data_IF_089841236556
#
_entry.id   IF_089841236556
#
_cell.length_a   1.000
_cell.length_b   1.000
_cell.length_c   1.000
_cell.angle_alpha   90.00
_cell.angle_beta   90.00
_cell.angle_gamma   90.00
#
_symmetry.space_group_name_H-M   'P 1'
#
loop_
_entity.id
_entity.type
_entity.pdbx_description
1 polymer ?
#
# COMPACT_ATOMS: atom_id res chain seq x y z
N UNK A 1 35.03 45.46 -67.74
CA UNK A 1 36.11 45.05 -67.31
C UNK A 1 36.17 44.52 -66.25
N UNK A 2 37.08 43.66 -66.36
CA UNK A 2 36.85 42.79 -64.51
C UNK A 2 37.62 44.11 -63.66
N UNK A 3 37.24 43.98 -61.65
CA UNK A 3 37.92 43.83 -61.30
C UNK A 3 37.51 43.33 -59.75
N UNK A 4 37.91 42.61 -59.65
CA UNK A 4 37.83 40.98 -58.37
C UNK A 4 38.48 42.23 -57.32
N UNK A 5 37.52 41.62 -56.23
CA UNK A 5 38.26 41.59 -54.44
C UNK A 5 39.19 41.86 -53.86
N UNK A 6 39.29 42.05 -52.54
CA UNK A 6 39.96 40.99 -51.58
C UNK A 6 39.47 40.78 -50.20
N UNK A 7 38.36 39.85 -50.48
CA UNK A 7 37.85 39.10 -49.07
C UNK A 7 38.71 37.92 -48.62
N UNK A 8 39.46 38.21 -47.68
CA UNK A 8 40.29 37.59 -47.20
C UNK A 8 41.13 37.52 -45.46
N UNK A 9 40.27 38.17 -44.81
CA UNK A 9 41.05 38.84 -43.59
C UNK A 9 39.85 38.74 -42.59
N UNK A 10 38.89 38.03 -42.73
CA UNK A 10 37.90 38.39 -41.64
C UNK A 10 37.57 36.51 -40.98
N UNK A 11 37.97 35.99 -41.96
CA UNK A 11 37.87 34.36 -41.63
C UNK A 11 38.38 33.71 -40.64
N UNK A 12 39.63 34.19 -40.42
CA UNK A 12 41.02 34.24 -39.48
C UNK A 12 40.70 34.59 -37.94
N UNK A 13 40.27 35.57 -38.09
CA UNK A 13 39.85 35.54 -36.34
C UNK A 13 38.93 35.37 -35.57
N UNK A 14 37.87 34.78 -36.11
CA UNK A 14 36.53 34.13 -35.94
C UNK A 14 37.29 32.48 -35.18
N UNK A 15 37.96 31.62 -36.01
CA UNK A 15 38.73 30.87 -35.61
C UNK A 15 39.71 30.58 -34.51
N UNK A 16 40.59 31.44 -34.25
CA UNK A 16 41.25 31.57 -32.80
C UNK A 16 40.84 31.70 -31.39
N UNK A 17 39.43 32.51 -31.92
CA UNK A 17 38.60 32.79 -30.55
C UNK A 17 38.19 31.00 -29.98
N UNK A 18 37.39 30.62 -31.48
CA UNK A 18 36.46 29.18 -30.93
C UNK A 18 37.30 28.30 -30.40
N UNK A 19 38.99 28.44 -30.71
CA UNK A 19 39.80 27.48 -29.94
C UNK A 19 40.18 27.67 -28.70
N UNK A 20 40.59 28.75 -28.36
CA UNK A 20 40.78 29.32 -26.64
C UNK A 20 39.39 28.97 -25.94
N UNK A 21 38.10 29.18 -25.83
CA UNK A 21 37.16 29.07 -25.70
C UNK A 21 36.85 27.31 -25.32
N UNK A 22 36.84 26.59 -26.40
CA UNK A 22 36.81 25.66 -26.49
C UNK A 22 38.06 24.19 -25.12
N UNK A 23 38.95 25.44 -25.07
CA UNK A 23 40.45 24.64 -24.55
C UNK A 23 40.26 25.30 -22.58
N UNK A 24 39.58 26.57 -22.43
CA UNK A 24 39.43 26.63 -21.61
C UNK A 24 38.26 25.89 -20.88
N UNK A 25 36.64 25.43 -21.58
CA UNK A 25 35.77 24.82 -21.21
C UNK A 25 36.06 23.46 -20.63
N UNK A 26 37.31 22.83 -22.07
CA UNK A 26 37.93 21.46 -21.34
C UNK A 26 38.85 21.89 -19.97
N UNK A 27 39.34 22.90 -20.02
CA UNK A 27 40.03 22.87 -18.70
C UNK A 27 39.16 23.54 -17.29
N UNK A 28 38.11 23.59 -17.46
CA UNK A 28 37.41 23.83 -16.57
C UNK A 28 36.23 22.50 -16.26
N UNK A 29 36.45 22.10 -17.19
CA UNK A 29 36.12 20.46 -17.04
C UNK A 29 36.83 19.41 -16.33
N UNK A 30 38.02 19.27 -16.30
CA UNK A 30 39.00 18.68 -15.78
C UNK A 30 39.10 19.13 -14.46
N UNK A 31 39.43 20.10 -14.27
CA UNK A 31 39.39 20.93 -12.88
C UNK A 31 38.34 20.37 -12.27
N UNK A 32 36.71 20.66 -12.66
CA UNK A 32 36.06 20.47 -11.97
C UNK A 32 35.38 19.17 -11.39
N UNK A 33 36.28 18.08 -12.15
CA UNK A 33 35.89 16.85 -11.40
C UNK A 33 37.21 16.66 -10.44
N UNK A 34 38.25 17.02 -10.44
CA UNK A 34 38.92 16.77 -9.41
C UNK A 34 38.76 17.55 -7.72
N UNK A 35 37.76 18.24 -7.65
CA UNK A 35 36.84 18.82 -6.62
C UNK A 35 35.96 18.01 -6.13
N UNK A 36 35.26 17.25 -6.58
CA UNK A 36 33.93 16.26 -5.89
C UNK A 36 34.33 15.16 -5.66
N UNK A 37 35.84 15.12 -5.07
CA UNK A 37 36.27 13.76 -4.27
C UNK A 37 36.21 14.81 -3.09
N UNK A 38 34.49 15.50 -2.07
CA UNK A 38 34.60 15.09 -1.07
C UNK A 38 34.62 14.25 -0.28
N UNK A 39 36.35 13.73 0.21
CA UNK A 39 36.14 12.83 1.54
C UNK A 39 34.69 12.11 2.02
N UNK A 40 34.71 11.47 1.79
CA UNK A 40 33.64 10.49 2.16
C UNK A 40 34.20 10.37 3.26
N UNK A 41 33.30 11.33 4.78
CA UNK A 41 33.84 10.92 5.95
C UNK A 41 33.33 9.69 6.66
N UNK A 42 34.26 8.76 6.73
CA UNK A 42 33.52 7.40 7.22
C UNK A 42 32.63 7.73 8.10
N UNK A 43 31.39 7.68 7.07
CA UNK A 43 30.15 7.02 8.43
C UNK A 43 30.19 7.09 9.55
N UNK A 44 29.31 8.11 10.43
CA UNK A 44 29.67 8.00 11.64
C UNK A 44 29.10 6.68 12.12
N UNK A 45 29.59 6.15 12.98
CA UNK A 45 29.31 4.58 14.06
C UNK A 45 28.32 5.05 14.30
N UNK A 46 26.98 4.57 13.93
CA UNK A 46 25.38 4.87 14.71
C UNK A 46 25.53 4.65 15.69
N UNK A 47 25.02 5.68 16.49
CA UNK A 47 25.08 5.58 18.31
C UNK A 47 23.93 4.45 18.71
N UNK A 48 24.19 4.04 20.05
CA UNK A 48 23.18 2.83 20.27
C UNK A 48 21.80 3.48 20.14
N UNK A 49 21.12 4.54 20.71
CA UNK A 49 19.96 5.05 20.62
C UNK A 49 19.37 5.10 19.12
N UNK A 50 19.71 5.78 18.23
CA UNK A 50 19.09 4.89 17.00
C UNK A 50 18.49 3.30 16.80
N UNK A 51 19.66 2.34 16.84
CA UNK A 51 19.85 0.83 16.91
C UNK A 51 18.57 0.72 18.10
N UNK A 52 18.52 0.99 19.08
CA UNK A 52 17.28 0.54 20.32
C UNK A 52 16.07 1.10 19.82
N UNK A 53 15.63 2.28 18.94
CA UNK A 53 14.48 2.77 18.19
C UNK A 53 13.79 1.85 17.67
N UNK A 54 15.17 1.48 16.81
CA UNK A 54 14.58 0.30 15.34
C UNK A 54 14.62 -0.89 16.39
N UNK A 55 15.16 -0.99 17.01
CA UNK A 55 14.52 -2.47 17.94
C UNK A 55 12.82 -2.60 18.19
N UNK A 56 12.61 -1.20 18.94
CA UNK A 56 11.58 -0.89 19.56
C UNK A 56 10.12 -0.65 18.34
N UNK A 57 10.58 -0.09 17.29
CA UNK A 57 9.50 -0.09 15.63
C UNK A 57 9.29 -1.53 15.39
N UNK A 58 9.99 -2.37 15.38
CA UNK A 58 10.26 -3.34 14.60
C UNK A 58 9.25 -4.63 15.49
N UNK A 59 9.25 -4.52 16.89
CA UNK A 59 8.69 -5.12 18.00
C UNK A 59 7.50 -4.52 17.83
N UNK A 60 7.13 -3.49 18.06
CA UNK A 60 5.82 -2.88 18.01
C UNK A 60 5.29 -3.07 16.66
N UNK A 61 5.49 -3.34 15.54
CA UNK A 61 5.13 -3.48 14.47
C UNK A 61 4.72 -4.92 14.58
N UNK A 62 5.61 -5.94 15.39
CA UNK A 62 5.32 -7.19 15.07
C UNK A 62 3.86 -7.65 15.99
N UNK A 63 4.24 -7.01 17.34
CA UNK A 63 2.50 -7.01 17.62
C UNK A 63 1.52 -6.26 17.36
N UNK A 64 1.76 -5.64 16.98
CA UNK A 64 0.65 -4.83 16.13
C UNK A 64 -0.24 -6.19 15.29
N UNK A 65 0.65 -6.72 14.36
CA UNK A 65 0.69 -7.46 12.66
C UNK A 65 -0.03 -8.69 13.80
N UNK A 66 0.37 -9.17 14.91
CA UNK A 66 -0.07 -10.16 15.76
C UNK A 66 -1.18 -9.83 15.92
N UNK A 67 -1.45 -9.16 16.55
CA UNK A 67 -2.94 -8.73 16.92
C UNK A 67 -4.23 -8.76 15.57
N UNK A 68 -3.45 -8.42 14.65
CA UNK A 68 -4.25 -8.21 13.72
C UNK A 68 -4.72 -9.99 13.23
N UNK A 69 -3.59 -10.69 12.97
CA UNK A 69 -3.08 -12.41 13.12
C UNK A 69 -4.40 -13.01 13.96
N UNK A 70 -4.61 -12.09 15.24
CA UNK A 70 -5.16 -12.98 16.17
C UNK A 70 -4.76 -14.19 16.80
N UNK A 71 -2.79 -13.78 16.76
CA UNK A 71 -1.98 -14.89 17.37
C UNK A 71 -1.86 -14.13 18.45
N UNK A 72 -1.44 -14.96 19.76
CA UNK A 72 -0.37 -14.86 20.85
C UNK A 72 0.69 -14.29 20.83
N UNK A 73 1.07 -12.37 21.45
CA UNK A 73 2.21 -11.49 21.48
C UNK A 73 3.49 -12.49 21.77
N UNK A 74 3.99 -12.30 21.09
CA UNK A 74 5.41 -12.93 21.10
C UNK A 74 5.91 -11.84 22.58
N UNK A 75 6.84 -13.16 23.31
CA UNK A 75 7.30 -12.53 24.60
C UNK A 75 8.69 -11.92 24.31
N UNK A 76 9.25 -10.82 25.46
CA UNK A 76 10.30 -10.49 25.33
C UNK A 76 10.84 -10.02 26.50
N UNK A 77 12.03 -10.08 26.74
CA UNK A 77 12.85 -9.43 27.73
C UNK A 77 13.31 -8.42 28.38
N UNK A 78 12.96 -7.75 27.26
CA UNK A 78 13.50 -5.95 26.64
C UNK A 78 14.99 -5.85 27.18
N UNK A 79 15.59 -6.99 27.13
CA UNK A 79 17.51 -6.66 27.16
C UNK A 79 18.12 -4.93 26.60
N UNK A 80 17.38 -5.35 25.33
CA UNK A 80 18.03 -5.04 24.24
C UNK A 80 17.90 -2.78 24.76
N UNK A 81 16.69 -2.46 25.35
CA UNK A 81 16.83 -1.67 26.12
C UNK A 81 18.30 -0.87 27.02
N UNK A 82 18.98 -1.98 27.52
CA UNK A 82 19.69 -1.32 28.66
C UNK A 82 20.70 -1.73 27.65
N UNK A 83 21.25 -2.78 27.05
CA UNK A 83 22.63 -3.20 26.04
C UNK A 83 23.06 -2.16 25.58
N UNK A 84 24.20 -1.93 25.89
CA UNK A 84 24.81 -1.10 24.53
C UNK A 84 25.82 -2.19 23.59
N UNK A 85 25.81 -3.26 23.47
CA UNK A 85 26.44 -3.81 22.70
C UNK A 85 25.99 -3.82 21.24
N UNK A 86 26.16 -3.36 20.36
CA UNK A 86 26.05 -2.60 18.75
C UNK A 86 25.64 -3.81 17.96
N UNK A 87 26.60 -5.06 17.85
CA UNK A 87 26.30 -6.02 16.74
C UNK A 87 25.36 -7.28 17.81
N UNK A 88 24.71 -7.19 19.27
CA UNK A 88 23.65 -7.52 19.97
C UNK A 88 22.54 -7.13 19.48
N UNK A 89 22.53 -5.30 19.37
CA UNK A 89 21.27 -4.71 18.84
C UNK A 89 21.02 -4.92 17.54
N UNK A 90 21.86 -4.98 16.97
CA UNK A 90 22.29 -4.88 15.82
C UNK A 90 21.31 -6.84 14.54
N UNK A 91 21.83 -7.73 15.36
CA UNK A 91 21.25 -9.35 16.10
C UNK A 91 19.46 -8.64 16.34
N UNK A 92 19.08 -8.03 17.10
CA UNK A 92 17.84 -7.97 17.65
C UNK A 92 17.26 -6.88 16.54
N UNK A 93 17.53 -6.13 16.01
CA UNK A 93 16.68 -5.50 15.01
C UNK A 93 16.82 -6.69 14.08
N UNK A 94 17.38 -7.13 13.35
CA UNK A 94 17.32 -8.02 12.04
C UNK A 94 16.12 -9.19 12.73
N UNK A 95 16.55 -9.85 14.09
CA UNK A 95 15.45 -10.76 14.68
C UNK A 95 13.80 -10.21 14.46
N UNK A 96 14.12 -9.26 14.76
CA UNK A 96 12.52 -8.47 15.24
C UNK A 96 11.85 -7.72 13.54
N UNK A 97 13.16 -7.57 12.74
CA UNK A 97 12.35 -7.34 11.38
C UNK A 97 11.83 -9.11 10.57
N UNK A 98 12.41 -9.92 10.88
CA UNK A 98 12.11 -11.51 10.24
C UNK A 98 10.79 -11.90 11.36
N UNK A 99 10.38 -11.58 12.06
CA UNK A 99 9.55 -11.36 13.26
C UNK A 99 8.19 -10.88 12.87
N UNK A 100 8.41 -9.50 12.66
CA UNK A 100 7.53 -8.61 11.83
C UNK A 100 7.40 -8.61 10.57
N UNK A 101 7.81 -9.36 9.54
CA UNK A 101 7.45 -9.96 8.22
C UNK A 101 6.85 -11.10 8.36
N UNK A 102 7.08 -11.88 9.12
CA UNK A 102 5.99 -13.40 9.48
C UNK A 102 5.02 -12.90 10.09
N UNK A 103 4.82 -11.56 11.33
CA UNK A 103 3.61 -11.43 11.47
C UNK A 103 2.41 -10.86 10.51
N UNK A 104 3.03 -9.88 9.77
CA UNK A 104 2.62 -8.94 9.01
C UNK A 104 2.42 -9.91 7.84
N UNK A 105 2.84 -11.33 6.96
CA UNK A 105 2.00 -12.14 6.29
C UNK A 105 0.94 -12.97 6.61
N UNK A 106 1.01 -13.88 8.04
CA UNK A 106 0.01 -14.03 8.84
C UNK A 106 -1.46 -13.31 8.83
N UNK A 107 -1.11 -11.96 9.04
CA UNK A 107 -2.47 -10.77 9.29
C UNK A 107 -3.13 -10.84 7.80
N UNK A 108 -2.11 -10.55 6.61
CA UNK A 108 -2.61 -10.25 5.51
C UNK A 108 -3.05 -11.53 5.16
N UNK A 109 -2.95 -12.69 5.58
CA UNK A 109 -3.87 -13.97 4.76
C UNK A 109 -4.76 -14.25 5.57
N UNK A 110 -4.87 -13.85 6.65
CA UNK A 110 -6.40 -13.45 7.89
C UNK A 110 -7.40 -12.82 7.20
N UNK A 111 -7.10 -11.40 6.18
CA UNK A 111 -7.47 -10.62 6.31
C UNK A 111 -8.11 -11.45 4.66
N UNK A 112 -7.29 -11.46 3.47
CA UNK A 112 -7.41 -12.19 2.25
C UNK A 112 -8.61 -12.98 2.74
N UNK A 113 -8.43 -14.18 3.49
CA UNK A 113 -9.27 -15.16 3.57
C UNK A 113 -10.66 -15.11 3.76
N UNK A 114 -10.56 -14.36 5.16
CA UNK A 114 -11.49 -13.55 5.95
C UNK A 114 -12.61 -12.90 5.22
N UNK A 115 -11.88 -11.93 4.29
CA UNK A 115 -12.51 -10.30 3.48
C UNK A 115 -12.85 -11.07 1.53
N UNK A 116 -12.29 -12.42 1.56
CA UNK A 116 -12.47 -12.80 0.09
C UNK A 116 -11.81 -11.54 -0.80
N UNK A 117 -10.43 -10.96 -0.41
CA UNK A 117 -10.07 -10.35 -1.29
C UNK A 117 -8.43 -10.46 -1.60
N UNK A 118 -7.89 -9.75 -2.78
CA UNK A 118 -6.62 -9.99 -3.18
C UNK A 118 -5.76 -8.55 -2.46
N UNK A 119 -4.63 -8.90 -1.37
CA UNK A 119 -3.43 -7.73 -1.17
C UNK A 119 -2.13 -7.82 -1.83
N UNK A 120 -1.49 -6.74 -2.00
CA UNK A 120 -0.53 -6.91 -2.86
C UNK A 120 0.43 -7.80 -1.79
N UNK A 121 1.45 -8.40 -2.50
CA UNK A 121 2.62 -9.43 -2.10
C UNK A 121 4.12 -8.49 -1.72
N UNK A 122 4.44 -8.79 -0.77
CA UNK A 122 5.10 -8.71 -0.08
C UNK A 122 6.67 -8.70 -0.67
N UNK A 123 7.63 -7.49 -0.94
CA UNK A 123 8.92 -7.41 -0.92
C UNK A 123 9.67 -8.77 -0.28
N UNK A 124 10.65 -8.87 -0.76
CA UNK A 124 11.98 -9.90 0.09
C UNK A 124 12.43 -8.66 0.64
N UNK A 125 12.55 -9.40 2.34
CA UNK A 125 13.08 -8.24 3.22
C UNK A 125 13.64 -7.35 3.07
N UNK A 126 15.19 -7.59 2.77
CA UNK A 126 16.32 -6.97 1.73
C UNK A 126 16.19 -6.26 1.11
N UNK A 127 14.72 -6.07 0.14
CA UNK A 127 14.65 -5.50 -1.12
C UNK A 127 14.92 -4.10 -0.59
N UNK A 128 15.41 -3.15 -1.92
CA UNK A 128 15.78 -2.00 -2.18
C UNK A 128 14.46 -1.15 -1.26
N UNK A 129 15.23 -0.01 -0.61
CA UNK A 129 14.12 1.21 0.54
C UNK A 129 12.71 1.27 -0.26
N UNK A 130 13.75 2.14 -1.60
CA UNK A 130 12.38 2.59 -2.28
C UNK A 130 11.19 1.32 -2.44
N UNK A 131 11.38 0.27 -2.78
CA UNK A 131 10.35 -0.83 -2.98
C UNK A 131 9.65 -1.21 -2.25
N UNK A 132 10.46 -1.29 -0.62
CA UNK A 132 9.97 -1.48 1.00
C UNK A 132 8.43 -0.25 1.74
N UNK A 133 9.11 0.96 0.81
CA UNK A 133 8.55 2.22 1.33
C UNK A 133 7.30 2.08 0.24
N UNK A 134 7.25 2.01 -0.90
CA UNK A 134 6.06 1.96 -1.91
C UNK A 134 5.34 0.54 -1.58
N UNK A 135 5.55 -0.36 -1.21
CA UNK A 135 5.00 -1.62 -1.06
C UNK A 135 4.18 -1.43 0.13
N UNK A 136 4.70 -0.62 1.55
CA UNK A 136 4.50 -0.21 2.62
C UNK A 136 2.82 0.88 2.69
N UNK A 137 3.10 1.73 1.74
CA UNK A 137 2.34 2.95 1.47
C UNK A 137 0.91 2.00 0.80
N UNK A 138 1.40 1.53 -0.83
CA UNK A 138 0.14 0.46 -0.87
C UNK A 138 -0.62 -0.13 -0.37
N UNK A 139 -0.11 -0.99 0.26
CA UNK A 139 -0.94 -1.82 1.36
C UNK A 139 -1.61 -0.78 2.39
N UNK A 140 -0.88 -0.11 2.78
CA UNK A 140 -1.77 0.87 4.14
C UNK A 140 -2.88 1.58 3.51
N UNK A 141 -2.96 2.06 1.90
CA UNK A 141 -3.98 2.79 1.40
C UNK A 141 -4.66 1.43 0.65
N UNK A 142 -4.56 0.25 0.56
CA UNK A 142 -5.82 -0.65 -0.05
C UNK A 142 -5.98 -1.32 1.24
N UNK A 143 -5.55 -1.24 2.70
CA UNK A 143 -6.31 -1.62 3.33
C UNK A 143 -7.31 -0.67 3.94
N UNK A 144 -6.55 0.62 4.04
CA UNK A 144 -7.78 1.94 4.57
C UNK A 144 -9.23 2.11 3.57
N UNK A 145 -8.64 1.14 2.07
CA UNK A 145 -9.86 1.48 1.56
C UNK A 145 -10.65 0.66 2.04
N UNK A 146 -10.53 -0.96 2.50
CA UNK A 146 -11.11 -1.77 3.16
C UNK A 146 -12.15 -1.26 4.13
N UNK A 147 -10.97 -0.72 5.21
CA UNK A 147 -12.00 -0.37 6.43
C UNK A 147 -10.97 0.51 7.28
N UNK A 148 -11.58 1.19 8.39
CA UNK A 148 -12.19 2.47 8.58
C UNK A 148 -10.89 3.49 8.18
N UNK A 149 -10.95 4.13 6.54
CA UNK A 149 -9.93 5.43 6.92
C UNK A 149 -10.23 6.45 5.26
N UNK A 150 -10.76 7.55 5.63
CA UNK A 150 -10.40 8.26 4.62
C UNK A 150 -9.03 8.45 4.23
N UNK A 151 -8.86 7.82 2.50
CA UNK A 151 -7.45 8.50 2.04
C UNK A 151 -7.83 9.62 1.36
N UNK A 152 -7.15 10.75 2.32
CA UNK A 152 -6.98 11.79 1.22
C UNK A 152 -5.39 12.14 0.39
N UNK A 153 -5.45 13.27 -0.14
CA UNK A 153 -4.74 13.29 -1.09
C UNK A 153 -3.22 13.93 0.04
N UNK A 154 -3.65 14.77 1.19
CA UNK A 154 -2.79 14.99 2.35
C UNK A 154 -2.14 14.02 2.82
N UNK A 155 -3.05 12.32 2.97
CA UNK A 155 -2.85 11.49 3.49
C UNK A 155 -2.20 11.06 2.54
N UNK A 156 -1.93 11.07 1.32
CA UNK A 156 -0.88 10.34 0.38
C UNK A 156 0.24 10.88 0.47
N UNK A 157 0.45 12.11 0.68
CA UNK A 157 1.89 13.02 -0.02
C UNK A 157 2.62 13.24 1.37
N UNK A 158 2.15 12.09 2.23
CA UNK A 158 3.32 12.63 3.44
C UNK A 158 4.31 11.64 3.40
N UNK A 159 5.35 12.48 3.22
CA UNK A 159 6.76 11.66 3.22
C UNK A 159 7.62 11.63 4.36
N UNK A 160 8.54 10.95 4.65
CA UNK A 160 9.40 10.97 5.75
C UNK A 160 10.30 12.11 5.65
N UNK A 161 11.37 12.72 6.02
CA UNK A 161 12.38 13.50 6.23
C UNK A 161 13.30 12.65 5.39
N UNK A 162 13.35 11.50 5.43
CA UNK A 162 14.69 10.67 5.23
C UNK A 162 13.86 9.24 4.60
N UNK A 163 14.71 8.47 3.49
CA UNK A 163 13.97 7.10 3.19
C UNK A 163 13.40 6.46 4.56
N UNK A 164 14.37 6.12 5.11
CA UNK A 164 14.48 4.99 6.27
C UNK A 164 13.03 5.50 7.50
N UNK A 165 13.12 6.80 7.37
CA UNK A 165 11.54 7.20 8.55
C UNK A 165 10.28 7.49 7.51
N UNK A 166 10.63 7.61 6.35
CA UNK A 166 9.37 7.47 5.13
C UNK A 166 8.92 5.68 5.30
N UNK A 167 9.82 4.79 5.20
CA UNK A 167 9.15 3.11 5.74
C UNK A 167 9.09 3.32 6.93
N UNK A 168 9.72 3.56 8.39
CA UNK A 168 8.95 3.43 8.97
C UNK A 168 7.72 3.97 9.68
N UNK A 169 7.12 5.52 9.58
CA UNK A 169 5.80 5.51 9.20
C UNK A 169 4.65 4.57 7.99
N UNK A 170 5.34 4.70 6.75
CA UNK A 170 4.35 3.77 6.11
C UNK A 170 3.77 2.46 6.57
N UNK A 171 4.79 1.56 7.59
CA UNK A 171 4.70 0.21 8.33
C UNK A 171 4.53 0.43 9.15
N UNK A 172 4.11 1.27 10.30
CA UNK A 172 3.66 1.22 11.19
C UNK A 172 1.94 2.09 10.61
N UNK A 173 1.79 2.59 10.08
CA UNK A 173 0.36 2.82 9.52
C UNK A 173 -0.37 1.94 8.92
N UNK A 174 0.33 0.90 8.05
CA UNK A 174 -0.31 -0.56 7.73
C UNK A 174 -0.59 -1.61 8.52
N UNK A 175 0.41 -1.65 9.42
CA UNK A 175 0.44 -2.25 10.99
C UNK A 175 -1.63 -1.78 11.18
N UNK A 176 -0.96 -0.53 11.77
CA UNK A 176 -2.42 -0.30 12.12
C UNK A 176 -3.90 -0.21 11.35
N UNK A 177 -3.86 -0.03 10.08
CA UNK A 177 -4.93 -0.25 8.97
C UNK A 177 -5.33 -1.83 8.82
N UNK A 178 -4.05 -2.54 9.12
CA UNK A 178 -4.50 -4.05 9.56
C UNK A 178 -5.17 -4.21 10.50
N UNK A 179 -4.80 -3.92 11.51
CA UNK A 179 -5.92 -3.83 12.94
C UNK A 179 -7.26 -3.68 12.89
N UNK A 180 -7.51 -2.50 12.30
CA UNK A 180 -8.82 -1.44 12.47
C UNK A 180 -9.65 -2.54 11.38
N UNK A 181 -8.82 -3.32 10.24
CA UNK A 181 -9.49 -3.62 9.03
C UNK A 181 -10.17 -5.19 10.10
N UNK A 182 -9.78 -5.99 10.72
CA UNK A 182 -9.63 -6.87 11.29
C UNK A 182 -11.15 -6.62 12.41
N UNK A 183 -10.33 -5.93 12.82
CA UNK A 183 -11.67 -5.96 14.37
C UNK A 183 -12.99 -5.18 13.96
N UNK A 184 -12.82 -4.19 12.95
CA UNK A 184 -14.26 -3.97 12.26
C UNK A 184 -14.99 -5.34 11.20
N UNK A 185 -13.70 -6.18 10.65
CA UNK A 185 -14.70 -7.48 10.08
C UNK A 185 -15.39 -8.25 11.39
N UNK A 186 -14.70 -8.12 12.80
CA UNK A 186 -15.22 -8.59 13.68
C UNK A 186 -16.81 -8.03 14.16
N UNK A 187 -16.40 -6.40 13.82
CA UNK A 187 -17.88 -6.50 14.11
C UNK A 187 -19.13 -6.19 13.30
N UNK A 188 -19.02 -7.03 12.36
CA UNK A 188 -20.41 -7.28 11.48
C UNK A 188 -20.86 -8.57 11.82
N UNK A 189 -22.10 -8.24 11.69
CA UNK A 189 -22.89 -9.77 11.80
C UNK A 189 -22.51 -11.00 11.16
N UNK A 190 -21.78 -12.12 12.00
CA UNK A 190 -21.83 -12.94 11.07
C UNK A 190 -23.02 -13.89 10.00
N UNK A 191 -22.52 -13.90 8.88
CA UNK A 191 -23.67 -14.45 7.17
C UNK A 191 -23.77 -16.08 7.76
N UNK A 192 -24.26 -16.51 8.11
CA UNK A 192 -24.67 -18.23 7.65
C UNK A 192 -23.58 -18.42 6.36
N UNK A 193 -23.02 -19.55 6.59
CA UNK A 193 -22.06 -19.91 5.41
C UNK A 193 -23.18 -20.31 4.09
N UNK A 194 -24.16 -20.70 4.86
CA UNK A 194 -24.96 -21.67 3.18
C UNK A 194 -25.66 -20.50 2.41
N UNK A 195 -26.26 -19.06 3.43
CA UNK A 195 -26.52 -18.05 2.98
C UNK A 195 -25.69 -17.01 2.04
N UNK A 196 -24.28 -17.37 2.50
CA UNK A 196 -23.04 -16.54 1.64
C UNK A 196 -22.94 -17.09 0.43
N UNK A 197 -22.72 -19.03 0.48
CA UNK A 197 -23.23 -19.61 -0.57
C UNK A 197 -24.26 -19.34 -1.39
N UNK A 198 -24.91 -19.77 -1.11
CA UNK A 198 -26.35 -18.70 -2.16
C UNK A 198 -26.42 -17.79 -2.72
N UNK A 199 -25.62 -16.30 -2.24
CA UNK A 199 -25.49 -15.49 -2.94
C UNK A 199 -23.85 -15.31 -3.96
N UNK A 200 -23.27 -16.14 -3.06
CA UNK A 200 -21.84 -16.44 -4.20
C UNK A 200 -22.48 -17.05 -5.43
N UNK A 201 -23.49 -18.22 -5.09
CA UNK A 201 -23.64 -18.90 -6.21
C UNK A 201 -24.96 -17.70 -7.58
N UNK A 202 -25.70 -16.86 -6.66
CA UNK A 202 -26.35 -16.25 -7.34
C UNK A 202 -25.28 -14.71 -8.18
N UNK A 203 -23.78 -14.66 -7.59
CA UNK A 203 -23.40 -13.29 -8.28
C UNK A 203 -22.80 -13.84 -9.72
N UNK A 204 -21.99 -15.95 -9.80
CA UNK A 204 -21.65 -16.27 -10.85
C UNK A 204 -22.55 -15.94 -12.14
N UNK A 205 -23.71 -15.63 -11.46
CA UNK A 205 -24.38 -15.84 -12.94
C UNK A 205 -24.89 -13.87 -12.99
N UNK A 206 -24.99 -12.96 -12.43
CA UNK A 206 -25.07 -11.83 -12.18
C UNK A 206 -24.07 -10.73 -13.02
N UNK A 207 -22.58 -10.71 -12.69
CA UNK A 207 -21.68 -10.00 -13.25
C UNK A 207 -20.53 -10.18 -12.35
N UNK A 208 -19.49 -9.29 -12.90
CA UNK A 208 -18.14 -9.23 -12.16
C UNK A 208 -18.48 -8.21 -10.89
N UNK A 209 -17.66 -8.60 -9.50
CA UNK A 209 -17.75 -7.68 -8.26
C UNK A 209 -17.67 -6.40 -8.71
N UNK A 210 -16.86 -5.49 -9.69
CA UNK A 210 -16.46 -4.17 -10.16
C UNK A 210 -18.02 -3.75 -11.21
N UNK A 211 -19.01 -4.67 -11.67
CA UNK A 211 -19.48 -4.35 -12.94
C UNK A 211 -20.03 -3.29 -12.46
N UNK A 212 -19.97 -2.02 -13.61
CA UNK A 212 -20.74 -1.01 -14.22
C UNK A 212 -20.93 -0.44 -15.57
N UNK A 213 -22.18 -1.45 -16.43
CA UNK A 213 -22.20 -1.73 -16.87
C UNK A 213 -23.03 -0.46 -17.98
N UNK A 214 -23.28 0.70 -17.46
CA UNK A 214 -24.55 1.57 -17.36
C UNK A 214 -26.06 0.85 -17.92
N UNK A 215 -26.22 -0.11 -17.09
CA UNK A 215 -27.91 -0.46 -17.31
C UNK A 215 -28.13 -0.28 -15.68
N UNK A 216 -27.85 0.92 -15.23
CA UNK A 216 -28.78 1.14 -13.61
C UNK A 216 -28.27 0.20 -12.68
N UNK A 217 -27.46 -1.01 -12.66
CA UNK A 217 -27.12 -1.99 -11.71
C UNK A 217 -25.76 -2.08 -11.51
N UNK A 218 -25.38 -2.19 -10.27
CA UNK A 218 -23.68 -1.83 -9.78
C UNK A 218 -23.77 -3.39 -9.42
N UNK A 219 -22.35 -3.77 -9.42
CA UNK A 219 -21.75 -5.05 -8.35
C UNK A 219 -22.05 -6.15 -9.16
N UNK A 220 -21.26 -7.13 -8.67
CA UNK A 220 -21.36 -8.65 -9.03
C UNK A 220 -22.97 -9.21 -8.38
N UNK A 221 -23.92 -8.39 -7.61
CA UNK A 221 -25.06 -8.67 -7.60
C UNK A 221 -26.10 -7.98 -8.31
N UNK A 222 -25.87 -7.69 -9.43
CA UNK A 222 -26.29 -6.28 -10.36
C UNK A 222 -27.59 -5.77 -9.29
N UNK A 223 -27.24 -4.71 -7.99
CA UNK A 223 -28.47 -4.16 -7.89
C UNK A 223 -27.87 -2.40 -8.09
N UNK A 224 -29.49 -2.04 -8.05
CA UNK A 224 -30.00 -1.18 -8.34
C UNK A 224 -29.92 0.44 -6.98
N UNK A 225 -29.75 1.17 -7.33
CA UNK A 225 -29.59 2.83 -6.41
C UNK A 225 -30.26 2.58 -5.38
N UNK A 226 -31.51 1.96 -5.40
CA UNK A 226 -33.17 1.94 -4.38
C UNK A 226 -32.25 0.94 -3.59
N UNK A 227 -31.97 -0.59 -3.60
CA UNK A 227 -31.75 -1.15 -3.36
C UNK A 227 -30.44 -0.96 -2.51
N UNK A 228 -30.00 0.09 -3.31
CA UNK A 228 -28.15 0.41 -2.43
C UNK A 228 -28.62 0.93 -1.03
N UNK A 229 -29.14 1.66 -1.90
CA UNK A 229 -29.79 2.94 -0.39
C UNK A 229 -30.15 2.76 1.10
N UNK A 230 -30.94 1.45 0.39
CA UNK A 230 -32.09 0.70 1.37
C UNK A 230 -31.39 -0.24 1.97
N UNK A 231 -30.36 -1.25 1.72
CA UNK A 231 -30.10 -2.03 2.29
C UNK A 231 -28.11 -1.79 2.34
N UNK A 232 -27.85 -0.73 2.03
CA UNK A 232 -26.17 -0.70 1.91
C UNK A 232 -25.86 1.18 2.36
N UNK A 233 -26.81 1.59 3.15
CA UNK A 233 -26.58 2.97 2.40
C UNK A 233 -25.16 3.39 3.16
N UNK A 234 -24.82 2.94 4.52
CA UNK A 234 -23.09 2.59 5.13
C UNK A 234 -22.14 2.23 4.07
N UNK A 235 -22.35 1.68 3.20
CA UNK A 235 -21.72 1.58 2.11
C UNK A 235 -21.60 2.81 1.12
N UNK A 236 -22.93 2.87 0.61
CA UNK A 236 -23.33 3.74 -0.58
C UNK A 236 -22.57 5.22 0.03
N UNK A 237 -23.02 5.86 1.23
CA UNK A 237 -22.34 7.03 1.58
C UNK A 237 -20.72 6.71 1.63
N UNK A 238 -19.62 5.78 1.69
CA UNK A 238 -18.70 5.42 1.99
C UNK A 238 -18.18 4.81 0.60
N UNK A 239 -18.52 4.35 -0.75
CA UNK A 239 -17.95 4.11 -1.20
C UNK A 239 -18.33 4.68 -2.93
N UNK A 240 -19.72 5.03 -2.76
CA UNK A 240 -20.66 4.77 -3.99
C UNK A 240 -21.28 3.86 -4.31
N UNK A 241 -21.86 3.65 -5.53
CA UNK A 241 -22.53 2.78 -6.17
C UNK A 241 -21.38 1.17 -5.59
N UNK A 242 -22.70 0.36 -5.71
CA UNK A 242 -21.65 -1.39 -5.47
C UNK A 242 -20.64 -2.07 -6.34
N UNK A 243 -20.59 -1.23 -7.20
CA UNK A 243 -19.12 -1.81 -8.19
C UNK A 243 -18.07 -1.12 -7.74
N UNK A 244 -18.15 -0.15 -6.38
CA UNK A 244 -17.35 0.09 -5.54
C UNK A 244 -16.99 -0.57 -4.57
N UNK A 245 -17.93 -1.15 -3.81
CA UNK A 245 -17.68 -1.92 -2.66
C UNK A 245 -17.22 -3.11 -2.88
N UNK A 246 -15.82 -3.39 -1.39
CA UNK A 246 -15.82 -4.78 -1.72
C UNK A 246 -17.00 -5.92 -1.40
N UNK A 247 -16.39 -6.84 -2.35
CA UNK A 247 -17.54 -7.88 -2.14
C UNK A 247 -17.98 -8.62 -0.90
N UNK A 248 -17.74 -8.69 -0.05
CA UNK A 248 -18.47 -9.12 1.33
C UNK A 248 -19.84 -7.84 1.78
N UNK A 249 -19.73 -6.68 1.41
CA UNK A 249 -20.36 -5.79 1.55
C UNK A 249 -21.39 -5.77 0.31
N UNK A 250 -21.43 -6.07 -0.64
CA UNK A 250 -22.09 -6.57 -1.43
C UNK A 250 -23.23 -7.53 -1.04
N UNK A 251 -22.59 -8.61 -0.57
CA UNK A 251 -22.79 -9.70 0.10
C UNK A 251 -23.52 -9.31 1.70
N UNK A 252 -23.00 -8.28 2.22
CA UNK A 252 -23.79 -7.99 3.14
C UNK A 252 -25.04 -7.45 3.15
N UNK A 253 -25.18 -6.29 1.92
CA UNK A 253 -26.43 -6.08 1.64
C UNK A 253 -27.57 -6.76 1.39
N UNK A 254 -26.96 -7.64 0.53
CA UNK A 254 -28.14 -9.13 -0.04
C UNK A 254 -28.52 -9.41 1.42
N UNK A 255 -27.55 -10.09 1.98
CA UNK A 255 -27.99 -10.53 3.52
C UNK A 255 -29.32 -9.65 4.07
N UNK A 256 -28.98 -8.43 4.53
CA UNK A 256 -30.12 -7.38 4.69
C UNK A 256 -31.17 -7.29 4.24
N UNK A 257 -31.10 -7.76 2.67
CA UNK A 257 -32.53 -7.51 2.04
C UNK A 257 -33.25 -8.70 2.51
N UNK A 258 -32.47 -10.32 2.22
CA UNK A 258 -32.73 -11.62 2.55
C UNK A 258 -33.44 -11.20 4.17
N UNK A 259 -32.82 -10.91 5.24
CA UNK A 259 -33.15 -10.98 6.72
C UNK A 259 -34.36 -10.12 6.65
N UNK A 260 -34.80 -9.25 5.52
CA UNK A 260 -35.90 -8.35 5.63
C UNK A 260 -37.12 -8.56 5.09
N UNK A 261 -37.12 -9.81 4.55
CA UNK A 261 -38.52 -10.23 4.09
C UNK A 261 -38.44 -10.52 2.30
N UNK A 262 -37.59 -9.88 1.75
CA UNK A 262 -37.32 -10.02 0.36
C UNK A 262 -36.55 -11.22 -0.12
N UNK A 263 -36.34 -12.29 0.57
CA UNK A 263 -35.80 -13.75 0.35
C UNK A 263 -35.03 -13.61 -0.90
N UNK A 264 -35.03 -14.71 -1.66
CA UNK A 264 -34.01 -14.36 -3.04
C UNK A 264 -34.85 -13.72 -4.07
N UNK A 265 -35.86 -13.13 -3.83
CA UNK A 265 -36.84 -12.66 -5.05
C UNK A 265 -36.26 -10.92 -5.76
N UNK A 266 -35.31 -10.29 -5.20
CA UNK A 266 -34.41 -9.55 -5.98
C UNK A 266 -33.28 -10.35 -7.40
N UNK A 267 -33.10 -11.50 -7.56
CA UNK A 267 -32.80 -12.01 -8.35
C UNK A 267 -33.48 -13.68 -8.72
N UNK A 268 -34.77 -13.33 -9.29
CA UNK A 268 -35.59 -14.93 -9.42
C UNK A 268 -34.96 -15.42 -10.39
N UNK A 269 -34.23 -15.14 -11.08
CA UNK A 269 -34.00 -15.91 -12.15
C UNK A 269 -32.70 -17.02 -11.82
N UNK A 270 -31.10 -16.45 -11.41
CA UNK A 270 -30.62 -16.74 -10.83
C UNK A 270 -30.50 -17.51 -9.72
N UNK A 271 -31.25 -16.65 -8.43
CA UNK A 271 -31.74 -17.90 -7.48
C UNK A 271 -32.52 -18.89 -7.56
N UNK A 272 -33.10 -19.69 -8.95
CA UNK A 272 -33.74 -20.26 -9.54
C UNK A 272 -32.87 -21.60 -10.22
N UNK A 273 -31.59 -20.52 -11.04
CA UNK A 273 -30.77 -21.38 -11.45
C UNK A 273 -29.68 -21.68 -10.32
N UNK A 274 -29.76 -21.19 -9.57
CA UNK A 274 -29.18 -22.00 -7.77
C UNK A 274 -30.17 -22.64 -7.01
N UNK A 275 -31.43 -22.72 -7.41
CA UNK A 275 -31.95 -24.07 -6.51
C UNK A 275 -32.77 -23.42 -5.36
N UNK A 276 -32.69 -21.34 -5.09
CA UNK A 276 -33.10 -21.38 -3.76
C UNK A 276 -34.48 -20.97 -3.85
N UNK A 277 -35.16 -20.77 -4.64
CA UNK A 277 -36.38 -20.58 -5.16
C UNK A 277 -37.18 -21.56 -5.71
#
# INVERSE_FOLDING_TARGET
MRSSLPQSLAVHSLAVHSLALLAALIIFALAGSASARQGVRPAQPVGVRPLRSLVDHYRTLTWTYERAARRRRTPTSFVDRRSRDRPYLQWSIDTWTRRADVARRAALARIERRLSIRLPKGPRLHARLARRVNYSRRLTIRLRRIYPGTVTRRFTSSSGESGGEALRLWQRRSALAAVQVVEHAQARPSVPDWLNDAFLCIHRYEGAWTSDTGNGYYGGLQMDLAFQALYGSDFARRWGTADAWPPWAQIQAAVRAYQSGRGFDPWPRTARACGLL
#
